data_IF_307755888680
#
_entry.id   IF_307755888680
#
_cell.length_a   1.000
_cell.length_b   1.000
_cell.length_c   1.000
_cell.angle_alpha   90.00
_cell.angle_beta   90.00
_cell.angle_gamma   90.00
#
_symmetry.space_group_name_H-M   'P 1'
#
loop_
_entity.id
_entity.type
_entity.pdbx_description
1 polymer ?
#
# COMPACT_ATOMS: atom_id res chain seq x y z
N UNK A 1 -5.98 -4.24 -17.84
CA UNK A 1 -4.35 -4.20 -18.93
C UNK A 1 -3.32 -5.12 -17.80
N UNK A 2 -2.73 -5.55 -18.51
CA UNK A 2 -1.68 -6.76 -18.15
C UNK A 2 -0.21 -6.10 -17.77
N UNK A 3 -0.19 -4.63 -18.67
CA UNK A 3 1.41 -4.47 -18.38
C UNK A 3 1.07 -2.87 -18.60
N UNK A 4 1.66 -1.69 -17.99
CA UNK A 4 0.77 -0.41 -17.68
C UNK A 4 0.85 0.18 -16.43
N UNK A 5 0.21 1.49 -16.38
CA UNK A 5 -0.27 1.84 -14.89
C UNK A 5 -1.28 2.18 -14.65
N UNK A 6 -2.46 2.70 -14.15
CA UNK A 6 -3.56 3.51 -13.85
C UNK A 6 -3.32 4.52 -12.76
N UNK A 7 -3.47 5.59 -12.76
CA UNK A 7 -3.27 6.30 -11.13
C UNK A 7 -4.08 5.62 -9.91
N UNK A 8 -5.06 4.63 -10.05
CA UNK A 8 -5.40 3.67 -8.70
C UNK A 8 -4.57 2.64 -8.64
N UNK A 9 -3.24 1.98 -9.85
CA UNK A 9 -2.26 1.60 -9.17
C UNK A 9 -1.10 1.90 -8.22
N UNK A 10 -0.92 3.19 -8.06
CA UNK A 10 -0.24 3.80 -7.34
C UNK A 10 -0.60 3.73 -5.80
N UNK A 11 -1.84 3.40 -5.13
CA UNK A 11 -2.09 3.08 -3.83
C UNK A 11 -1.59 2.39 -3.29
N UNK A 12 -1.41 1.00 -3.74
CA UNK A 12 -0.55 -0.16 -2.60
C UNK A 12 0.88 0.34 -2.68
N UNK A 13 1.53 0.59 -3.98
CA UNK A 13 2.85 0.53 -3.23
C UNK A 13 2.80 1.90 -2.51
N UNK A 14 2.22 3.05 -2.61
CA UNK A 14 2.02 4.66 -1.52
C UNK A 14 1.85 4.06 -0.41
N UNK A 15 1.51 2.88 0.09
CA UNK A 15 1.35 2.54 1.42
C UNK A 15 2.08 1.92 1.78
N UNK A 16 3.45 1.25 1.14
CA UNK A 16 4.44 0.49 1.48
C UNK A 16 5.81 1.43 1.20
N UNK A 17 5.37 2.56 0.97
CA UNK A 17 6.89 3.86 0.51
C UNK A 17 5.97 4.80 1.80
N UNK A 18 4.92 4.83 2.64
CA UNK A 18 4.43 5.49 3.49
C UNK A 18 4.80 4.53 4.88
N UNK A 19 4.68 3.42 5.04
CA UNK A 19 5.28 2.19 5.91
C UNK A 19 6.70 3.01 6.36
N UNK A 20 7.37 2.87 5.20
CA UNK A 20 9.11 3.07 5.61
C UNK A 20 9.35 4.66 5.63
N UNK A 21 8.50 5.14 5.06
CA UNK A 21 8.56 6.73 5.88
C UNK A 21 8.25 6.76 7.03
N UNK A 22 7.38 6.30 7.57
CA UNK A 22 6.55 6.54 9.26
C UNK A 22 7.62 5.65 10.13
N UNK A 23 8.27 4.47 9.67
CA UNK A 23 9.29 3.91 10.00
C UNK A 23 10.48 4.70 10.48
N UNK A 24 11.23 5.35 10.16
CA UNK A 24 11.97 6.18 10.18
C UNK A 24 12.01 7.29 11.00
N UNK A 25 10.58 7.63 11.50
CA UNK A 25 10.27 8.77 12.43
C UNK A 25 10.36 7.68 13.47
N UNK A 26 9.32 6.09 13.53
CA UNK A 26 9.18 5.36 15.09
C UNK A 26 10.95 5.19 15.30
N UNK A 27 11.61 4.84 14.47
CA UNK A 27 13.09 4.27 14.89
C UNK A 27 13.64 5.38 15.89
N UNK A 28 13.79 6.48 15.08
CA UNK A 28 14.56 7.47 15.66
C UNK A 28 14.42 7.58 17.18
N UNK A 29 12.85 7.87 17.58
CA UNK A 29 12.63 8.06 19.17
C UNK A 29 13.03 7.09 20.12
N UNK A 30 13.68 6.33 19.77
CA UNK A 30 13.57 5.14 20.68
C UNK A 30 14.92 4.11 20.03
N UNK A 31 15.81 3.73 21.24
CA UNK A 31 16.86 2.28 21.02
C UNK A 31 16.54 1.13 20.48
N UNK A 32 17.22 0.50 20.06
CA UNK A 32 16.51 -0.91 19.32
C UNK A 32 16.20 -1.89 19.65
N UNK A 33 16.44 -2.30 21.32
CA UNK A 33 16.05 -3.91 21.73
C UNK A 33 14.42 -4.05 22.38
N UNK A 34 13.57 -2.63 22.55
CA UNK A 34 12.20 -2.52 22.67
C UNK A 34 11.55 -2.35 21.24
N UNK A 35 12.40 -2.52 20.28
CA UNK A 35 11.52 -1.98 19.27
C UNK A 35 11.11 -3.52 18.31
N UNK A 36 11.96 -4.74 18.31
CA UNK A 36 12.16 -5.59 17.81
C UNK A 36 10.57 -6.47 18.39
N UNK A 37 9.96 -6.60 19.79
CA UNK A 37 8.99 -6.94 19.86
C UNK A 37 7.85 -6.41 19.74
N UNK A 38 7.77 -4.79 19.53
CA UNK A 38 7.10 -4.02 18.66
C UNK A 38 6.65 -4.75 17.46
N UNK A 39 7.58 -4.61 16.49
CA UNK A 39 7.71 -5.25 15.28
C UNK A 39 7.50 -5.88 14.45
N UNK A 40 7.41 -7.13 15.76
CA UNK A 40 6.83 -8.48 15.61
C UNK A 40 5.10 -8.59 15.52
N UNK A 41 5.18 -7.77 17.40
CA UNK A 41 3.41 -7.96 17.27
C UNK A 41 2.81 -7.40 15.96
N UNK A 42 3.06 -6.02 15.50
CA UNK A 42 2.24 -5.14 14.44
C UNK A 42 2.14 -6.51 13.54
N UNK A 43 3.51 -6.73 13.03
CA UNK A 43 3.55 -7.86 12.14
C UNK A 43 2.55 -9.02 12.15
N UNK A 44 2.43 -9.62 13.34
CA UNK A 44 1.58 -10.63 13.42
C UNK A 44 0.69 -10.42 13.37
N UNK A 45 0.02 -8.93 14.03
CA UNK A 45 -1.84 -8.54 13.97
C UNK A 45 -1.98 -8.31 12.35
N UNK A 46 -1.06 -7.53 11.70
CA UNK A 46 -1.78 -7.04 10.49
C UNK A 46 -1.63 -8.32 9.72
N UNK A 47 -1.12 -9.54 9.69
CA UNK A 47 -0.84 -10.65 9.01
C UNK A 47 -1.94 -11.12 9.15
N UNK A 48 -2.34 -11.16 10.45
CA UNK A 48 -3.80 -12.03 10.83
C UNK A 48 -4.52 -10.90 10.56
N UNK A 49 -4.86 -9.88 10.71
CA UNK A 49 -6.27 -9.35 10.15
C UNK A 49 -6.22 -9.24 8.59
N UNK A 50 -4.87 -9.18 7.94
CA UNK A 50 -5.10 -9.99 6.49
C UNK A 50 -5.79 -11.47 6.60
N UNK A 51 -5.23 -11.93 6.67
CA UNK A 51 -6.29 -13.69 6.31
C UNK A 51 -7.45 -13.64 7.24
N UNK A 52 -7.87 -12.74 8.38
CA UNK A 52 -9.41 -12.76 8.69
C UNK A 52 -9.85 -12.14 7.61
N UNK A 53 -9.58 -11.20 7.20
CA UNK A 53 -10.19 -10.77 6.60
C UNK A 53 -10.30 -11.16 4.96
N UNK A 54 -9.25 -11.88 4.44
CA UNK A 54 -9.59 -13.33 3.57
C UNK A 54 -10.27 -14.14 3.63
N UNK A 55 -10.47 -14.59 5.01
CA UNK A 55 -10.96 -15.68 5.68
C UNK A 55 -12.79 -15.30 5.46
N UNK A 56 -13.42 -14.13 6.24
CA UNK A 56 -14.35 -14.14 6.57
C UNK A 56 -15.33 -13.96 4.63
N UNK A 57 -16.64 -14.44 5.08
CA UNK A 57 -17.53 -14.66 6.36
C UNK A 57 -17.30 -16.09 6.48
N UNK A 58 -16.83 -16.66 5.23
CA UNK A 58 -17.73 -18.16 4.92
C UNK A 58 -16.15 -18.85 5.95
N UNK A 59 -14.91 -18.64 6.32
CA UNK A 59 -14.21 -19.76 6.93
C UNK A 59 -13.38 -20.79 6.18
N UNK A 60 -13.64 -20.69 5.22
CA UNK A 60 -13.24 -22.17 4.33
C UNK A 60 -11.66 -22.01 4.57
N UNK A 61 -10.86 -22.89 5.39
CA UNK A 61 -9.63 -22.88 5.72
C UNK A 61 -9.05 -23.62 4.36
N UNK A 62 -9.59 -24.47 3.69
CA UNK A 62 -8.92 -25.35 2.30
C UNK A 62 -8.46 -24.68 1.02
N UNK A 63 -9.58 -23.32 1.24
CA UNK A 63 -9.76 -22.40 -0.47
C UNK A 63 -9.29 -20.84 0.09
N UNK A 64 -8.57 -20.93 1.29
CA UNK A 64 -8.11 -19.58 2.28
C UNK A 64 -6.92 -19.03 0.92
N UNK A 65 -7.68 -17.73 0.74
CA UNK A 65 -6.43 -16.95 0.05
C UNK A 65 -5.12 -16.65 1.26
N UNK A 66 -3.96 -16.79 1.30
CA UNK A 66 -2.61 -16.89 1.74
C UNK A 66 -2.49 -15.37 1.75
N UNK A 67 -1.80 -15.41 0.11
CA UNK A 67 -1.02 -13.60 0.24
C UNK A 67 -2.22 -12.77 -0.12
N UNK A 68 -1.63 -11.07 0.40
CA UNK A 68 -2.73 -10.50 0.62
C UNK A 68 -2.48 -9.04 0.58
N UNK A 69 -2.97 -7.90 0.34
CA UNK A 69 -2.27 -6.85 0.52
C UNK A 69 -1.71 -6.28 2.07
N UNK A 70 -2.32 -6.53 3.07
CA UNK A 70 -2.20 -6.65 4.88
C UNK A 70 -0.87 -7.43 5.09
N UNK A 71 -1.25 -8.69 5.03
CA UNK A 71 -0.18 -9.71 4.73
C UNK A 71 0.93 -9.37 3.90
N UNK A 72 1.15 -8.61 2.70
CA UNK A 72 2.03 -8.03 2.49
C UNK A 72 2.66 -7.05 3.37
N UNK A 73 2.16 -5.71 3.12
CA UNK A 73 2.47 -4.98 4.10
C UNK A 73 3.11 -5.32 5.58
N UNK A 74 2.39 -6.67 6.28
CA UNK A 74 3.08 -7.09 7.20
C UNK A 74 4.39 -7.87 7.03
N UNK A 75 4.93 -8.24 5.82
CA UNK A 75 5.93 -9.21 5.55
C UNK A 75 6.86 -7.98 5.01
N UNK A 76 6.71 -6.73 4.36
CA UNK A 76 7.50 -6.11 3.92
C UNK A 76 7.72 -5.14 4.71
N UNK A 77 7.41 -4.99 6.32
CA UNK A 77 7.12 -4.25 7.64
C UNK A 77 8.00 -4.31 8.16
N UNK A 78 8.37 -6.26 8.54
CA UNK A 78 9.11 -7.03 8.82
C UNK A 78 10.35 -7.10 8.60
N UNK A 79 10.50 -7.20 7.24
CA UNK A 79 11.50 -7.48 6.74
C UNK A 79 12.35 -5.93 6.57
N UNK A 80 12.02 -5.13 6.12
CA UNK A 80 12.36 -3.35 5.99
C UNK A 80 12.97 -3.56 7.74
N UNK A 81 12.16 -3.64 8.22
CA UNK A 81 12.53 -3.45 9.74
C UNK A 81 13.59 -4.01 10.44
N UNK A 82 13.83 -5.19 10.31
CA UNK A 82 14.98 -6.47 10.53
C UNK A 82 16.40 -6.16 9.86
N UNK A 83 16.34 -5.53 8.55
CA UNK A 83 17.34 -4.76 8.04
C UNK A 83 17.68 -3.56 8.22
N UNK A 84 16.75 -2.43 8.74
CA UNK A 84 16.86 -1.37 9.55
C UNK A 84 17.42 -1.12 10.82
N UNK A 85 17.33 -2.34 11.26
CA UNK A 85 17.49 -2.51 13.28
C UNK A 85 19.20 -3.28 13.21
N UNK A 86 19.54 -3.73 11.66
CA UNK A 86 20.57 -4.87 12.13
C UNK A 86 21.21 -4.57 10.90
N UNK A 87 21.47 -3.99 10.58
CA UNK A 87 22.12 -3.78 8.84
C UNK A 87 23.00 -2.63 8.78
N UNK A 88 23.99 -2.70 8.38
CA UNK A 88 24.45 -0.66 7.99
C UNK A 88 23.72 -0.39 6.59
N UNK A 89 24.09 0.86 6.52
CA UNK A 89 23.58 1.57 5.31
C UNK A 89 24.04 1.26 4.20
N UNK A 90 25.24 0.68 4.25
CA UNK A 90 26.08 -0.07 2.64
C UNK A 90 24.88 -0.98 2.48
N UNK A 91 24.64 -1.87 3.07
CA UNK A 91 24.17 -3.33 3.27
C UNK A 91 22.36 -2.97 2.92
N UNK A 92 21.71 -1.62 3.53
CA UNK A 92 20.55 -1.50 2.64
C UNK A 92 20.33 -0.79 1.17
N UNK A 93 21.67 -0.54 1.05
CA UNK A 93 22.27 -0.12 -0.71
C UNK A 93 21.82 -1.74 -1.40
N UNK A 94 22.69 -1.80 -0.99
CA UNK A 94 23.02 -3.64 -2.03
C UNK A 94 21.94 -4.49 -1.64
N UNK A 95 21.32 -4.46 -0.80
CA UNK A 95 19.74 -5.19 -0.54
C UNK A 95 18.79 -4.64 -1.87
N UNK A 96 18.85 -3.26 -1.74
CA UNK A 96 18.00 -2.71 -2.24
C UNK A 96 18.71 -3.10 -3.96
N UNK A 97 19.56 -2.78 -4.24
CA UNK A 97 20.38 -3.56 -5.76
C UNK A 97 19.74 -5.11 -6.26
N UNK A 98 19.97 -5.80 -4.93
CA UNK A 98 19.93 -7.28 -5.14
C UNK A 98 18.07 -7.46 -5.53
N UNK A 99 17.58 -6.96 -4.77
CA UNK A 99 15.93 -7.01 -4.99
C UNK A 99 15.47 -6.53 -6.04
N UNK A 100 15.88 -5.59 -7.30
CA UNK A 100 15.60 -4.66 -8.17
C UNK A 100 16.30 -5.49 -9.25
N UNK A 101 17.60 -5.94 -9.20
CA UNK A 101 18.01 -6.36 -10.27
C UNK A 101 17.81 -8.03 -10.10
N UNK A 102 18.09 -8.42 -9.01
CA UNK A 102 17.96 -10.03 -8.34
C UNK A 102 16.86 -10.31 -9.33
N UNK A 103 15.61 -9.53 -9.16
CA UNK A 103 14.11 -9.90 -9.68
C UNK A 103 14.02 -9.88 -10.68
N UNK A 104 14.38 -8.96 -11.32
CA UNK A 104 14.78 -8.67 -12.87
C UNK A 104 15.00 -9.56 -13.58
N UNK A 105 16.50 -10.38 -13.12
CA UNK A 105 17.64 -11.54 -13.62
C UNK A 105 16.19 -12.48 -13.64
N UNK A 106 15.92 -12.94 -12.45
CA UNK A 106 14.99 -14.01 -12.02
C UNK A 106 13.85 -14.24 -12.93
N UNK A 107 13.19 -12.83 -13.04
CA UNK A 107 11.67 -13.38 -14.16
C UNK A 107 12.36 -13.71 -15.63
N UNK A 108 13.55 -12.73 -15.96
CA UNK A 108 13.58 -13.28 -17.27
C UNK A 108 12.64 -12.77 -18.32
N UNK A 109 12.83 -13.38 -19.47
CA UNK A 109 12.25 -13.13 -20.49
C UNK A 109 10.16 -13.20 -20.17
N UNK A 110 9.89 -14.19 -19.97
CA UNK A 110 8.45 -14.97 -19.71
C UNK A 110 8.02 -13.89 -18.44
N UNK A 111 7.23 -12.73 -19.17
CA UNK A 111 6.70 -12.18 -18.61
C UNK A 111 4.73 -12.23 -18.45
N UNK A 112 4.10 -13.15 -19.13
CA UNK A 112 2.94 -13.90 -19.31
C UNK A 112 2.68 -13.43 -17.78
N UNK A 113 0.76 -13.67 -17.50
CA UNK A 113 0.16 -13.65 -16.86
C UNK A 113 0.74 -15.47 -16.37
N UNK A 114 0.58 -16.42 -17.02
CA UNK A 114 0.81 -17.78 -16.02
C UNK A 114 2.19 -18.21 -15.88
N UNK A 115 2.78 -17.83 -17.10
CA UNK A 115 4.13 -18.64 -17.99
C UNK A 115 5.50 -17.86 -16.72
N UNK A 116 5.05 -16.87 -15.99
CA UNK A 116 6.39 -16.45 -15.41
C UNK A 116 6.49 -17.03 -14.24
N UNK A 117 7.82 -16.92 -13.93
CA UNK A 117 8.83 -17.92 -12.34
C UNK A 117 7.98 -17.16 -11.32
N UNK A 118 7.34 -15.88 -11.17
CA UNK A 118 6.84 -15.37 -9.85
C UNK A 118 5.13 -16.58 -9.85
N UNK A 119 4.51 -16.61 -10.40
CA UNK A 119 3.68 -17.18 -11.08
C UNK A 119 3.21 -18.95 -10.50
N UNK A 120 4.53 -19.63 -10.90
CA UNK A 120 4.97 -20.80 -11.01
C UNK A 120 5.42 -21.03 -9.20
N UNK A 121 6.46 -20.03 -8.79
CA UNK A 121 6.53 -20.44 -7.49
C UNK A 121 5.57 -20.31 -6.59
N UNK A 122 4.27 -19.41 -6.77
CA UNK A 122 3.40 -19.28 -5.72
C UNK A 122 2.18 -20.57 -6.16
N UNK A 123 2.09 -21.08 -7.21
CA UNK A 123 1.47 -22.56 -7.76
C UNK A 123 2.32 -23.32 -6.80
N UNK A 124 3.21 -23.51 -7.09
CA UNK A 124 4.21 -24.65 -6.23
C UNK A 124 4.37 -24.85 -4.69
N UNK A 125 4.09 -23.41 -4.28
CA UNK A 125 4.20 -23.27 -3.04
C UNK A 125 2.78 -23.35 -2.25
N UNK A 126 1.85 -22.70 -2.57
CA UNK A 126 0.90 -22.14 -2.24
C UNK A 126 -0.56 -22.41 -3.05
N UNK A 127 -0.11 -23.37 -3.59
CA UNK A 127 -0.91 -24.00 -4.93
C UNK A 127 -2.66 -24.23 -3.90
N UNK A 128 -3.68 -24.27 -4.11
CA UNK A 128 -5.08 -23.97 -3.85
C UNK A 128 -5.44 -22.65 -2.80
N UNK A 129 -4.28 -21.67 -2.46
CA UNK A 129 -4.37 -20.51 -1.52
C UNK A 129 -4.13 -19.11 -2.20
N UNK A 130 -4.33 -19.53 -3.87
CA UNK A 130 -4.11 -17.97 -4.41
C UNK A 130 -5.59 -17.25 -4.78
N UNK A 131 -5.32 -15.94 -5.54
CA UNK A 131 -6.19 -14.77 -5.73
C UNK A 131 -7.38 -15.78 -6.79
N UNK A 132 -6.18 -16.07 -7.88
CA UNK A 132 -6.78 -17.15 -9.26
C UNK A 132 -5.86 -18.11 -9.20
N UNK A 133 -6.78 -19.67 -9.91
CA UNK A 133 -6.14 -20.60 -9.21
C UNK A 133 -4.34 -20.71 -9.85
N UNK A 134 -4.17 -19.69 -10.75
CA UNK A 134 -3.03 -19.80 -11.53
C UNK A 134 -1.68 -18.21 -10.78
N UNK A 135 -2.58 -17.82 -10.30
CA UNK A 135 -1.44 -16.47 -9.89
C UNK A 135 -1.72 -15.81 -8.58
N UNK A 136 -0.81 -15.25 -8.42
CA UNK A 136 -1.53 -13.73 -7.12
C UNK A 136 -0.26 -12.65 -7.59
N UNK A 137 -0.91 -11.29 -7.19
CA UNK A 137 -0.48 -10.01 -7.54
C UNK A 137 0.34 -9.94 -6.47
N UNK A 138 0.03 -10.66 -4.79
CA UNK A 138 0.30 -10.33 -3.47
C UNK A 138 2.03 -11.92 -3.29
N UNK A 139 2.28 -12.27 -4.35
CA UNK A 139 3.03 -13.60 -4.43
C UNK A 139 4.27 -13.46 -3.50
N UNK A 140 4.77 -14.73 -3.73
CA UNK A 140 6.13 -14.39 -2.63
C UNK A 140 7.32 -14.24 -3.25
N UNK A 141 7.56 -14.34 -4.27
CA UNK A 141 8.69 -14.07 -5.21
C UNK A 141 8.42 -12.05 -5.61
N UNK A 142 7.55 -11.64 -5.52
CA UNK A 142 7.13 -10.20 -5.97
C UNK A 142 7.14 -9.45 -4.73
N UNK A 143 7.41 -10.16 -3.56
CA UNK A 143 7.57 -9.64 -2.40
C UNK A 143 8.92 -9.26 -1.81
N UNK A 144 9.58 -9.30 -3.42
CA UNK A 144 11.41 -8.65 -2.58
C UNK A 144 11.33 -7.40 -3.55
N UNK A 145 10.60 -6.64 -4.34
CA UNK A 145 10.81 -5.72 -4.87
C UNK A 145 9.94 -5.00 -3.93
N UNK A 146 8.56 -5.65 -3.52
CA UNK A 146 8.03 -4.86 -2.67
C UNK A 146 8.25 -3.85 -1.30
N UNK A 147 9.32 -4.98 -0.57
CA UNK A 147 10.33 -4.71 0.09
C UNK A 147 11.26 -3.55 0.00
N UNK A 148 11.64 -3.50 -1.28
CA UNK A 148 12.39 -2.75 -1.66
C UNK A 148 11.58 -1.06 -1.71
N UNK A 149 10.66 -1.31 -1.93
CA UNK A 149 9.44 -0.39 -1.98
C UNK A 149 9.36 0.76 -0.75
N UNK A 150 9.30 -0.23 0.38
CA UNK A 150 9.63 -0.20 1.94
C UNK A 150 10.94 0.42 1.99
N UNK A 151 11.48 0.01 1.90
CA UNK A 151 13.07 0.56 1.59
C UNK A 151 13.04 1.82 1.53
N UNK A 152 13.09 1.97 0.51
CA UNK A 152 12.79 3.47 -0.24
C UNK A 152 12.50 4.26 0.31
N UNK A 153 10.94 3.87 0.96
CA UNK A 153 9.88 5.13 2.05
C UNK A 153 11.05 5.71 3.36
N UNK A 154 11.59 4.35 3.77
CA UNK A 154 12.48 4.39 4.89
C UNK A 154 13.61 5.46 4.60
N UNK A 155 14.35 5.47 3.30
CA UNK A 155 15.29 6.27 3.11
C UNK A 155 14.72 7.74 2.71
N UNK A 156 13.58 7.95 2.25
CA UNK A 156 13.10 9.43 2.29
C UNK A 156 12.41 9.92 3.52
N UNK A 157 11.79 9.07 4.28
CA UNK A 157 11.79 9.52 5.58
C UNK A 157 12.66 9.95 6.26
N UNK A 158 13.76 9.30 6.29
CA UNK A 158 15.65 9.67 6.88
C UNK A 158 15.53 11.22 6.75
N UNK A 159 15.21 11.74 5.49
CA UNK A 159 15.66 12.73 4.78
C UNK A 159 15.10 13.39 5.34
N UNK A 160 13.71 13.59 5.65
CA UNK A 160 12.60 14.60 6.58
C UNK A 160 12.87 14.51 7.83
N UNK A 161 13.88 13.85 8.58
CA UNK A 161 13.69 13.95 9.88
C UNK A 161 14.64 14.93 10.25
N UNK A 162 14.21 15.92 11.52
CA UNK A 162 15.52 16.79 12.14
C UNK A 162 16.48 15.91 12.66
N UNK A 163 17.59 16.82 11.64
CA UNK A 163 19.26 16.19 12.26
C UNK A 163 19.95 17.31 12.72
N UNK A 164 20.19 17.14 13.95
CA UNK A 164 20.84 18.15 14.57
C UNK A 164 22.46 18.60 14.33
N UNK A 165 22.73 17.52 13.50
CA UNK A 165 24.14 17.80 12.71
C UNK A 165 24.19 18.45 11.55
N UNK A 166 22.77 18.48 10.98
CA UNK A 166 22.10 19.17 9.63
C UNK A 166 21.65 20.60 9.32
N UNK A 167 20.99 20.67 10.51
CA UNK A 167 20.01 21.43 10.86
C UNK A 167 20.73 23.11 10.75
N UNK A 168 22.52 22.93 11.03
CA UNK A 168 22.99 24.36 10.62
C UNK A 168 22.72 25.02 9.47
N UNK A 169 22.31 24.45 8.21
CA UNK A 169 22.90 25.39 7.22
C UNK A 169 21.35 25.06 5.83
N UNK A 170 20.58 23.87 6.14
CA UNK A 170 19.81 23.15 5.21
C UNK A 170 18.13 23.25 5.61
N UNK A 171 17.89 24.64 4.57
CA UNK A 171 16.35 24.88 4.73
C UNK A 171 15.29 24.11 4.07
N UNK A 172 14.14 24.05 4.89
CA UNK A 172 12.83 23.17 4.38
C UNK A 172 12.33 23.09 2.90
N UNK A 173 12.78 24.28 2.35
CA UNK A 173 13.02 24.21 0.52
C UNK A 173 13.92 23.54 -0.25
N UNK A 174 15.35 23.16 0.61
CA UNK A 174 16.00 22.43 -0.05
C UNK A 174 15.87 20.75 0.26
N UNK A 175 15.39 20.36 1.25
CA UNK A 175 14.78 19.31 1.80
C UNK A 175 13.44 18.91 0.59
N UNK A 176 12.27 20.07 0.51
CA UNK A 176 11.68 19.53 -0.63
C UNK A 176 12.28 19.82 -2.48
N UNK A 177 13.03 19.87 -2.27
CA UNK A 177 13.61 19.83 -3.89
C UNK A 177 14.66 18.96 -3.76
N UNK A 178 15.40 18.58 -3.04
CA UNK A 178 15.85 16.93 -2.73
C UNK A 178 15.09 15.91 -2.70
N UNK A 179 13.92 16.01 -2.52
CA UNK A 179 12.51 15.09 -2.50
C UNK A 179 11.98 15.21 -4.08
N UNK A 180 12.06 16.06 -4.77
CA UNK A 180 11.52 16.36 -6.27
C UNK A 180 12.21 16.06 -6.89
N UNK A 181 13.54 16.02 -6.82
CA UNK A 181 15.03 15.42 -8.00
C UNK A 181 14.74 14.21 -7.32
N UNK A 182 15.52 13.42 -6.36
CA UNK A 182 15.24 12.25 -6.29
C UNK A 182 13.94 11.37 -6.77
N UNK A 183 12.60 12.05 -6.82
CA UNK A 183 11.38 11.76 -7.30
C UNK A 183 11.93 11.66 -8.67
N UNK A 184 12.22 12.86 -9.26
CA UNK A 184 12.38 13.03 -10.86
C UNK A 184 13.54 11.81 -11.31
N UNK A 185 14.47 11.38 -10.68
CA UNK A 185 15.44 10.32 -10.97
C UNK A 185 14.46 9.03 -10.88
N UNK A 186 13.98 9.20 -9.98
CA UNK A 186 13.70 7.20 -9.87
C UNK A 186 12.48 7.11 -11.32
N UNK A 187 11.63 8.07 -11.37
CA UNK A 187 10.32 8.05 -12.35
C UNK A 187 11.34 8.08 -13.86
N UNK A 188 12.06 8.85 -13.97
CA UNK A 188 12.93 8.49 -15.16
C UNK A 188 13.81 7.23 -15.61
N UNK A 189 14.15 6.77 -13.84
CA UNK A 189 14.93 5.67 -14.71
C UNK A 189 14.21 4.48 -14.06
N UNK A 190 12.96 4.70 -13.46
CA UNK A 190 11.18 3.29 -13.88
C UNK A 190 11.54 3.31 -15.49
N UNK A 191 11.05 4.25 -15.48
CA UNK A 191 10.21 4.73 -17.55
C UNK A 191 11.64 4.09 -18.19
N UNK A 192 13.17 4.53 -17.99
CA UNK A 192 13.85 4.25 -18.78
C UNK A 192 14.03 2.22 -18.88
N UNK A 193 13.90 1.99 -17.45
CA UNK A 193 13.73 0.64 -17.68
C UNK A 193 12.72 -0.43 -17.65
N UNK A 194 11.72 0.52 -18.33
CA UNK A 194 10.58 0.06 -18.60
C UNK A 194 10.57 -0.33 -20.08
N UNK A 195 11.45 0.07 -20.59
CA UNK A 195 11.60 -0.57 -22.06
C UNK A 195 11.89 -2.16 -22.18
N UNK A 196 12.44 -2.46 -20.99
CA UNK A 196 13.18 -4.19 -21.24
C UNK A 196 12.35 -4.60 -19.96
N UNK A 197 12.11 -4.07 -18.93
CA UNK A 197 11.16 -4.77 -17.74
C UNK A 197 10.15 -4.06 -17.66
N UNK A 198 8.69 -4.03 -18.57
CA UNK A 198 7.50 -3.01 -18.77
C UNK A 198 7.42 -3.04 -17.00
N UNK A 199 6.42 -1.60 -16.53
CA UNK A 199 5.79 -1.29 -15.71
C UNK A 199 4.70 -2.32 -15.42
N UNK A 200 4.47 -3.17 -14.35
CA UNK A 200 3.85 -4.08 -13.81
C UNK A 200 3.37 -4.57 -12.53
N UNK A 201 2.27 -3.83 -12.21
CA UNK A 201 1.96 -3.89 -10.86
C UNK A 201 1.35 -5.60 -10.27
N UNK A 202 0.88 -6.38 -10.91
CA UNK A 202 0.63 -7.58 -10.89
C UNK A 202 1.72 -8.47 -10.33
N UNK A 203 2.91 -8.02 -10.87
CA UNK A 203 4.39 -8.54 -10.93
C UNK A 203 5.26 -7.53 -9.78
N UNK A 204 4.57 -6.52 -9.74
CA UNK A 204 5.75 -5.59 -9.26
C UNK A 204 7.04 -5.46 -9.76
N UNK A 205 7.39 -5.56 -10.79
CA UNK A 205 8.31 -5.01 -11.43
C UNK A 205 9.31 -3.92 -10.67
N UNK A 206 10.53 -4.09 -10.98
CA UNK A 206 11.57 -3.21 -10.97
C UNK A 206 11.54 -1.83 -11.89
N UNK A 207 10.92 -2.32 -12.43
CA UNK A 207 10.53 -0.19 -12.89
C UNK A 207 9.46 0.19 -12.36
N UNK A 208 8.28 -0.86 -12.17
CA UNK A 208 7.18 -0.22 -11.32
C UNK A 208 7.60 0.25 -9.46
N UNK A 209 8.66 -0.33 -9.19
CA UNK A 209 8.73 -0.04 -7.89
C UNK A 209 9.89 1.21 -7.80
N UNK A 210 10.78 1.72 -9.48
CA UNK A 210 10.99 2.99 -8.95
C UNK A 210 10.07 4.22 -9.51
N UNK A 211 8.88 3.51 -10.47
CA UNK A 211 8.31 4.73 -10.85
C UNK A 211 7.21 5.03 -9.86
N UNK A 212 6.27 3.87 -8.99
CA UNK A 212 5.69 4.24 -8.04
C UNK A 212 6.63 4.85 -6.73
N UNK A 213 7.67 4.32 -6.77
CA UNK A 213 8.39 5.34 -5.20
C UNK A 213 8.81 6.73 -5.87
N UNK A 214 9.09 7.03 -6.77
CA UNK A 214 9.65 8.23 -7.43
C UNK A 214 8.22 9.27 -7.38
N UNK A 215 6.70 8.40 -7.75
CA UNK A 215 5.33 9.03 -7.77
C UNK A 215 4.94 9.49 -6.18
N UNK A 216 5.53 8.71 -5.98
CA UNK A 216 5.61 9.03 -4.11
C UNK A 216 6.20 10.44 -3.21
N UNK A 217 7.67 10.18 -3.79
CA UNK A 217 8.29 11.27 -3.79
C UNK A 217 8.00 12.73 -4.09
N UNK A 218 7.38 12.07 -5.22
CA UNK A 218 6.73 13.93 -5.45
C UNK A 218 5.73 14.38 -4.50
N UNK A 219 4.95 13.31 -4.24
CA UNK A 219 3.40 13.74 -3.91
C UNK A 219 3.89 13.62 -2.09
N UNK A 220 4.94 12.96 -1.97
CA UNK A 220 5.33 13.49 -0.02
C UNK A 220 6.36 14.96 -0.42
N UNK A 221 7.08 14.89 -1.25
CA UNK A 221 7.96 17.07 -1.00
C UNK A 221 7.01 17.84 -1.16
N UNK A 222 6.09 17.55 -1.94
CA UNK A 222 4.77 18.42 -2.32
C UNK A 222 3.54 18.84 -1.46
N UNK A 223 3.24 17.56 -0.15
CA UNK A 223 2.83 17.49 0.85
C UNK A 223 3.50 18.35 1.94
N UNK A 224 4.48 17.99 2.13
CA UNK A 224 5.78 18.72 2.84
C UNK A 224 5.93 20.05 2.53
N UNK A 225 6.38 20.42 1.75
CA UNK A 225 6.21 21.64 1.13
C UNK A 225 5.23 22.73 1.47
N UNK A 226 3.67 22.35 1.13
CA UNK A 226 2.25 22.73 1.29
C UNK A 226 2.52 22.80 2.88
N UNK A 227 2.61 21.85 3.79
CA UNK A 227 1.93 21.33 4.77
C UNK A 227 3.00 22.24 6.09
N UNK A 228 4.51 21.48 5.75
CA UNK A 228 5.70 22.17 6.85
C UNK A 228 6.22 23.14 6.98
N UNK A 229 6.63 23.42 5.28
CA UNK A 229 6.93 24.53 4.82
C UNK A 229 6.73 25.95 4.61
N UNK A 230 5.24 25.81 4.19
CA UNK A 230 4.79 27.07 4.12
C UNK A 230 3.49 27.07 4.53
N UNK A 231 3.46 25.73 5.85
CA UNK A 231 2.64 26.26 6.98
C UNK A 231 0.82 25.92 6.91
N UNK A 232 0.30 26.02 5.30
CA UNK A 232 -0.91 25.63 4.89
C UNK A 232 -1.59 24.44 5.00
N UNK A 233 -2.30 24.18 6.75
CA UNK A 233 -2.88 23.61 7.53
C UNK A 233 -4.11 23.18 6.99
N UNK A 234 -5.23 24.45 6.74
CA UNK A 234 -6.62 24.01 7.30
C UNK A 234 -7.23 23.06 6.28
N UNK A 235 -6.38 22.96 5.07
CA UNK A 235 -6.99 21.73 4.36
C UNK A 235 -6.54 20.01 5.13
N UNK A 236 -6.07 20.16 5.73
CA UNK A 236 -5.45 18.61 5.81
C UNK A 236 -6.06 18.32 6.86
N UNK A 237 -7.13 18.53 7.97
CA UNK A 237 -7.99 18.12 8.44
C UNK A 237 -8.52 16.59 8.14
N UNK A 238 -9.34 16.63 7.10
CA UNK A 238 -10.08 15.27 6.79
C UNK A 238 -8.90 14.39 6.72
N UNK A 239 -7.79 14.51 5.49
CA UNK A 239 -6.30 13.64 5.68
C UNK A 239 -6.30 13.19 7.28
N UNK A 240 -6.15 13.60 8.12
CA UNK A 240 -5.56 13.64 9.27
C UNK A 240 -6.52 12.59 10.32
N UNK A 241 -8.04 13.02 9.80
CA UNK A 241 -9.40 12.06 10.23
C UNK A 241 -9.12 10.70 10.41
N UNK A 242 -9.05 10.31 8.70
CA UNK A 242 -8.45 8.85 8.30
C UNK A 242 -6.80 8.40 8.56
N UNK A 243 -5.94 9.53 8.15
CA UNK A 243 -4.46 9.18 8.72
C UNK A 243 -4.38 8.33 10.15
N UNK A 244 -5.07 9.00 11.14
CA UNK A 244 -4.88 8.53 12.46
C UNK A 244 -5.76 7.23 12.72
N UNK A 245 -6.57 6.92 11.59
CA UNK A 245 -7.38 5.22 11.70
C UNK A 245 -7.19 4.63 10.89
N UNK A 246 -5.96 4.94 9.67
CA UNK A 246 -6.47 4.29 8.48
C UNK A 246 -6.40 2.71 8.47
N UNK A 247 -5.79 1.73 9.13
CA UNK A 247 -5.93 0.39 9.05
C UNK A 247 -7.33 0.14 9.73
N UNK A 248 -8.11 0.78 10.03
CA UNK A 248 -9.42 0.85 11.02
C UNK A 248 -9.95 0.56 9.97
N UNK A 249 -9.93 1.96 8.69
CA UNK A 249 -11.21 2.02 8.06
C UNK A 249 -10.67 1.23 6.62
N UNK A 250 -9.51 0.89 6.28
CA UNK A 250 -9.32 -0.43 5.14
C UNK A 250 -10.65 -1.61 5.72
N UNK A 251 -9.73 -1.75 6.86
CA UNK A 251 -10.38 -2.71 7.59
C UNK A 251 -12.18 -3.04 7.83
N UNK A 252 -12.62 -1.83 7.98
CA UNK A 252 -14.13 -2.22 8.56
C UNK A 252 -14.90 -1.73 7.23
N UNK A 253 -14.04 -1.02 5.99
CA UNK A 253 -15.07 -0.70 4.61
C UNK A 253 -14.65 -1.63 4.25
N UNK A 254 -13.90 -2.68 3.93
CA UNK A 254 -13.52 -4.13 3.17
C UNK A 254 -14.65 -5.06 3.78
N UNK A 255 -14.85 -5.17 5.35
CA UNK A 255 -15.62 -6.25 5.57
C UNK A 255 -16.69 -5.89 5.62
N UNK A 256 -17.36 -4.44 5.69
CA UNK A 256 -18.65 -4.30 5.29
C UNK A 256 -19.17 -4.72 3.88
N UNK A 257 -18.33 -3.74 2.79
CA UNK A 257 -18.45 -4.05 1.51
C UNK A 257 -18.60 -5.68 1.20
N UNK A 258 -17.70 -6.51 1.55
CA UNK A 258 -17.87 -8.05 1.72
C UNK A 258 -18.91 -8.26 1.86
N UNK A 259 -19.94 -8.03 3.18
CA UNK A 259 -20.91 -8.19 3.97
C UNK A 259 -22.24 -7.71 3.11
N UNK A 260 -22.28 -6.35 2.42
CA UNK A 260 -23.00 -6.02 1.44
C UNK A 260 -23.39 -6.80 0.24
N UNK A 261 -22.30 -7.02 -0.31
CA UNK A 261 -22.09 -7.88 -1.39
C UNK A 261 -22.43 -9.51 -1.34
N UNK A 262 -22.04 -9.84 -0.28
CA UNK A 262 -22.62 -11.34 0.04
C UNK A 262 -24.36 -11.57 0.60
N UNK A 263 -24.71 -10.36 0.86
CA UNK A 263 -25.89 -10.31 1.81
C UNK A 263 -26.73 -10.42 0.63
N UNK A 264 -27.76 -11.39 -0.04
CA UNK A 264 -28.76 -11.09 -1.28
C UNK A 264 -29.91 -11.11 -1.04
N UNK A 265 -30.72 -10.65 -1.44
CA UNK A 265 -32.01 -10.18 -1.22
C UNK A 265 -32.68 -10.58 -2.41
N UNK A 266 -33.77 -11.29 -2.77
CA UNK A 266 -34.63 -11.62 -4.21
C UNK A 266 -35.44 -10.14 -4.32
N UNK A 267 -35.54 -9.65 -5.81
CA UNK A 267 -36.41 -8.76 -6.20
C UNK A 267 -37.28 -9.55 -6.26
N UNK A 268 -38.29 -8.53 -6.74
CA UNK A 268 -39.94 -8.51 -7.28
C UNK A 268 -40.07 -9.57 -8.74
N UNK A 269 -39.37 -9.27 -9.46
CA UNK A 269 -38.83 -10.02 -10.51
C UNK A 269 -38.01 -11.78 -10.41
N UNK A 270 -37.82 -11.98 -9.18
CA UNK A 270 -37.40 -13.17 -8.56
C UNK A 270 -36.04 -13.12 -8.76
N UNK A 271 -35.34 -12.13 -9.15
CA UNK A 271 -33.78 -12.05 -9.35
C UNK A 271 -33.15 -12.10 -8.31
N UNK A 272 -31.86 -12.49 -7.73
CA UNK A 272 -31.15 -11.92 -6.77
C UNK A 272 -30.03 -10.84 -6.95
N UNK A 273 -30.52 -9.72 -6.35
CA UNK A 273 -29.40 -8.74 -6.09
C UNK A 273 -28.94 -8.62 -4.90
N UNK A 274 -27.66 -8.27 -5.07
CA UNK A 274 -26.67 -7.64 -3.25
C UNK A 274 -27.33 -7.14 -2.81
N UNK A 275 -27.27 -6.44 -1.97
CA UNK A 275 -27.74 -5.40 -0.81
C UNK A 275 -27.06 -4.42 -1.32
N UNK A 276 -25.62 -4.27 -1.13
CA UNK A 276 -24.52 -3.15 -2.26
C UNK A 276 -24.89 -2.72 -3.26
N UNK A 277 -25.45 -4.03 -4.77
CA UNK A 277 -26.39 -3.50 -5.42
C UNK A 277 -27.69 -2.63 -5.55
N UNK A 278 -28.60 -3.36 -4.78
CA UNK A 278 -29.71 -2.36 -4.20
C UNK A 278 -29.65 -0.92 -3.70
N UNK A 279 -28.15 -0.98 -2.70
CA UNK A 279 -28.33 0.57 -2.22
C UNK A 279 -27.86 0.95 -3.20
N UNK A 280 -26.95 0.86 -4.60
CA UNK A 280 -26.69 1.58 -5.52
C UNK A 280 -27.27 1.79 -6.20
N UNK A 281 -28.35 1.15 -7.34
CA UNK A 281 -29.75 1.08 -7.91
C UNK A 281 -31.02 2.19 -7.41
N UNK A 282 -31.45 1.73 -6.29
CA UNK A 282 -32.17 2.68 -5.54
C UNK A 282 -31.80 3.97 -4.87
N UNK A 283 -30.26 4.35 -4.45
CA UNK A 283 -30.40 5.24 -3.48
C UNK A 283 -29.51 6.35 -4.46
N UNK A 284 -29.38 6.01 -6.10
CA UNK A 284 -28.41 6.78 -6.66
C UNK A 284 -28.73 6.62 -8.11
N UNK A 285 -28.69 5.63 -8.64
CA UNK A 285 -28.85 5.21 -10.25
C UNK A 285 -30.31 5.44 -10.36
N UNK A 286 -31.17 5.36 -9.94
CA UNK A 286 -32.46 5.47 -10.22
C UNK A 286 -32.75 7.04 -10.40
N UNK A 287 -32.32 7.92 -10.21
CA UNK A 287 -32.41 9.30 -10.20
C UNK A 287 -30.98 9.61 -11.25
N UNK A 288 -30.11 9.63 -10.59
CA UNK A 288 -28.74 10.24 -11.57
C UNK A 288 -28.01 9.45 -12.53
N UNK A 289 -28.78 8.44 -12.99
CA UNK A 289 -28.11 7.48 -13.88
C UNK A 289 -26.90 6.84 -13.77
N UNK A 290 -26.66 5.49 -14.42
CA UNK A 290 -25.68 4.73 -13.85
C UNK A 290 -24.07 5.05 -13.63
N UNK A 291 -24.04 6.55 -14.67
CA UNK A 291 -22.02 6.97 -14.55
C UNK A 291 -22.03 7.87 -13.29
N UNK A 292 -23.27 9.02 -13.39
CA UNK A 292 -23.21 9.54 -11.93
C UNK A 292 -23.70 9.46 -11.23
N UNK A 293 -24.46 8.20 -10.64
CA UNK A 293 -24.77 7.39 -9.97
C UNK A 293 -23.51 6.83 -9.06
N UNK A 294 -22.50 5.92 -10.00
CA UNK A 294 -21.60 5.45 -9.23
C UNK A 294 -20.46 6.67 -8.78
N UNK A 295 -20.52 7.61 -9.29
CA UNK A 295 -19.60 8.63 -8.71
C UNK A 295 -20.22 9.25 -7.40
N UNK A 296 -21.66 9.53 -7.04
CA UNK A 296 -22.20 10.07 -5.82
C UNK A 296 -22.36 9.07 -4.89
N UNK A 297 -22.52 7.44 -5.13
CA UNK A 297 -22.49 6.49 -4.30
C UNK A 297 -20.87 6.15 -4.29
N UNK A 298 -19.56 6.50 -4.43
CA UNK A 298 -18.57 6.53 -4.51
C UNK A 298 -18.28 7.60 -3.33
N UNK A 299 -18.86 8.91 -3.46
CA UNK A 299 -18.66 10.03 -2.30
C UNK A 299 -19.26 10.02 -1.15
N UNK A 300 -20.42 9.45 -1.52
CA UNK A 300 -21.39 9.02 -0.55
C UNK A 300 -21.00 8.00 0.78
N UNK A 301 -20.18 6.67 -0.20
CA UNK A 301 -19.34 5.83 1.17
C UNK A 301 -17.79 6.79 1.79
N UNK A 302 -17.02 7.70 1.26
CA UNK A 302 -15.89 8.10 1.23
C UNK A 302 -16.86 8.56 2.66
N UNK A 303 -17.94 9.90 2.22
CA UNK A 303 -17.73 10.70 3.24
C UNK A 303 -18.52 9.83 4.56
N UNK A 304 -19.68 8.65 4.19
CA UNK A 304 -19.73 7.92 5.44
C UNK A 304 -18.65 7.39 6.42
N UNK A 305 -17.76 6.88 5.60
CA UNK A 305 -16.14 6.57 6.50
C UNK A 305 -15.71 7.20 7.11
N UNK A 306 -15.71 8.43 6.51
CA UNK A 306 -14.86 10.11 6.95
C UNK A 306 -15.83 10.22 8.32
N UNK A 307 -17.00 10.42 8.01
CA UNK A 307 -18.18 10.92 9.53
C UNK A 307 -17.37 9.58 10.65
N UNK A 308 -17.87 8.14 10.19
CA UNK A 308 -17.30 7.03 11.41
C UNK A 308 -16.17 7.20 11.89
N UNK A 309 -14.80 7.74 10.96
CA UNK A 309 -13.42 8.11 11.35
C UNK A 309 -13.32 9.51 12.46
N UNK A 310 -14.45 10.25 11.80
CA UNK A 310 -14.31 11.49 12.75
C UNK A 310 -15.28 11.46 13.95
N UNK A 311 -15.80 10.44 13.89
CA UNK A 311 -16.23 10.34 15.78
C UNK A 311 -15.08 9.46 16.41
N UNK A 312 -14.60 8.35 15.98
CA UNK A 312 -12.92 7.67 16.47
C UNK A 312 -12.61 9.16 16.80
N UNK A 313 -11.86 10.06 15.82
CA UNK A 313 -10.63 10.87 16.08
C UNK A 313 -11.69 12.34 17.10
N UNK A 314 -12.79 12.48 17.15
CA UNK A 314 -12.99 13.04 18.52
C UNK A 314 -13.37 12.35 19.76
N UNK A 315 -13.31 11.32 19.99
CA UNK A 315 -13.14 10.63 21.17
C UNK A 315 -11.94 10.10 21.29
N UNK A 316 -11.02 10.51 20.64
CA UNK A 316 -9.52 10.25 20.85
C UNK A 316 -9.45 8.63 21.08
N UNK A 317 -9.97 7.67 20.09
CA UNK A 317 -10.00 6.36 19.87
C UNK A 317 -9.36 6.26 18.73
N UNK A 318 -8.02 5.91 18.53
CA UNK A 318 -7.19 5.22 17.78
C UNK A 318 -6.32 4.20 17.53
N UNK A 319 -7.15 3.31 16.76
CA UNK A 319 -6.53 2.47 16.62
C UNK A 319 -5.13 1.86 15.35
N UNK A 320 -4.19 2.36 15.89
CA UNK A 320 -2.82 2.14 15.42
C UNK A 320 -2.20 1.00 15.67
N UNK A 321 -1.74 0.36 14.83
CA UNK A 321 -1.10 -0.96 14.56
C UNK A 321 0.44 -0.44 14.33
#
# INVERSE_FOLDING_TARGET
VWHGWTPTDLIFPFFLFIVGVAMSFSFAARGNAPQLRKVLVRSLILFGLGVFMAAYPRFDLTHLRIPGVLQRIAVCYLAASLLVLYASRKTLYWTLALFLLGYFLLLGSDLTVEGNLAARVDRFLLGGHLWKATWDPEGLLSTFPAIATTILGYLAGERLRPNENVEKGENGHEKAATLFAAGWALILGGLFWSIWFPINKNLWTSSYVLFTAGAALQFLGFLYWVVDVKKWRGWTYPALVFGRNAIAVFALSGLVAKSLILYKVERRDGSLASLYQLLYENAFASWAGPLRGSLLFALATVLFWWIAMLVLYRRRIFIAL
#
